data_IF_723381159141
#
_entry.id   IF_723381159141
#
_cell.length_a   1.000
_cell.length_b   1.000
_cell.length_c   1.000
_cell.angle_alpha   90.00
_cell.angle_beta   90.00
_cell.angle_gamma   90.00
#
_symmetry.space_group_name_H-M   'P 1'
#
loop_
_entity.id
_entity.type
_entity.pdbx_description
1 polymer ?
#
# COMPACT_ATOMS: atom_id res chain seq x y z
N UNK A 1 3.94 16.14 -22.98
CA UNK A 1 3.75 14.53 -22.89
C UNK A 1 4.90 13.48 -22.27
N UNK A 2 6.01 14.02 -22.25
CA UNK A 2 7.07 13.44 -21.69
C UNK A 2 6.71 13.75 -20.40
N UNK A 3 6.48 14.25 -19.21
CA UNK A 3 6.30 14.45 -18.08
C UNK A 3 5.29 13.30 -17.26
N UNK A 4 4.15 13.24 -18.02
CA UNK A 4 3.56 11.53 -17.87
C UNK A 4 4.10 10.37 -17.86
N UNK A 5 5.34 10.55 -18.87
CA UNK A 5 6.40 9.12 -18.69
C UNK A 5 6.66 8.67 -18.18
N UNK A 6 7.93 9.94 -17.61
CA UNK A 6 8.67 9.68 -16.68
C UNK A 6 8.06 9.16 -15.43
N UNK A 7 7.12 9.93 -14.81
CA UNK A 7 6.38 9.97 -13.90
C UNK A 7 5.43 8.72 -13.56
N UNK A 8 4.57 8.26 -14.87
CA UNK A 8 4.76 6.27 -14.57
C UNK A 8 6.00 5.82 -14.62
N UNK A 9 6.77 5.91 -15.38
CA UNK A 9 8.04 4.33 -15.58
C UNK A 9 8.38 4.58 -13.66
N UNK A 10 8.53 6.31 -13.07
CA UNK A 10 9.10 6.04 -11.78
C UNK A 10 7.51 5.13 -10.75
N UNK A 11 6.45 5.65 -10.84
CA UNK A 11 5.40 4.63 -10.06
C UNK A 11 5.74 3.07 -10.54
N UNK A 12 5.57 2.78 -11.87
CA UNK A 12 6.02 1.21 -12.01
C UNK A 12 7.57 0.95 -11.19
N UNK A 13 8.45 1.37 -11.22
CA UNK A 13 9.67 0.80 -10.88
C UNK A 13 9.36 1.07 -8.83
N UNK A 14 8.75 1.50 -8.41
CA UNK A 14 8.30 1.73 -7.04
C UNK A 14 7.42 0.55 -6.58
N UNK A 15 6.42 -0.09 -7.39
CA UNK A 15 5.62 -0.79 -7.65
C UNK A 15 5.99 -2.18 -7.70
N UNK A 16 7.03 -2.16 -8.47
CA UNK A 16 7.85 -3.90 -8.76
C UNK A 16 8.96 -3.63 -7.56
N UNK A 17 9.55 -2.67 -6.75
CA UNK A 17 10.08 -2.32 -5.49
C UNK A 17 9.02 -3.10 -4.42
N UNK A 18 7.65 -2.79 -4.22
CA UNK A 18 7.01 -2.94 -3.14
C UNK A 18 6.42 -4.72 -3.54
N UNK A 19 6.60 -4.99 -4.69
CA UNK A 19 6.20 -6.81 -4.81
C UNK A 19 7.13 -7.52 -4.76
N UNK A 20 8.50 -7.01 -4.83
CA UNK A 20 9.89 -7.77 -4.22
C UNK A 20 9.77 -7.89 -2.67
N UNK A 21 9.26 -6.69 -2.38
CA UNK A 21 9.68 -6.44 -0.70
C UNK A 21 8.05 -7.40 -0.37
N UNK A 22 6.92 -7.21 -0.74
CA UNK A 22 6.13 -8.21 -0.82
C UNK A 22 6.50 -9.46 -0.23
N UNK A 23 6.88 -10.06 -1.47
CA UNK A 23 7.45 -11.68 -1.55
C UNK A 23 8.11 -12.02 -0.95
N UNK A 24 9.24 -10.79 -0.54
CA UNK A 24 10.45 -10.99 0.69
C UNK A 24 9.84 -11.23 2.12
N UNK A 25 8.80 -10.38 2.26
CA UNK A 25 7.78 -10.21 3.23
C UNK A 25 7.45 -11.72 3.35
N UNK A 26 6.20 -12.40 2.89
CA UNK A 26 5.57 -13.39 2.91
C UNK A 26 6.78 -14.85 3.19
N UNK A 27 7.73 -14.51 2.21
CA UNK A 27 8.53 -16.03 1.91
C UNK A 27 9.29 -16.10 3.14
N UNK A 28 10.01 -14.77 3.94
CA UNK A 28 10.88 -15.38 5.06
C UNK A 28 10.77 -13.81 6.17
N UNK A 29 10.18 -12.78 5.82
CA UNK A 29 10.62 -11.84 7.17
C UNK A 29 9.35 -12.28 8.18
N UNK A 30 8.22 -12.16 7.75
CA UNK A 30 6.59 -12.67 8.69
C UNK A 30 7.32 -14.00 9.45
N UNK A 31 7.63 -15.43 9.04
CA UNK A 31 7.98 -16.37 9.46
C UNK A 31 9.13 -15.62 10.32
N UNK A 32 10.40 -15.17 10.11
CA UNK A 32 11.23 -15.04 11.10
C UNK A 32 10.92 -13.87 12.25
N UNK A 33 9.77 -13.36 11.93
CA UNK A 33 8.98 -11.88 12.94
C UNK A 33 8.25 -13.17 13.96
N UNK A 34 7.85 -13.59 13.53
CA UNK A 34 6.76 -15.02 14.71
C UNK A 34 7.36 -15.37 15.18
N UNK A 35 8.85 -16.18 14.91
CA UNK A 35 9.40 -16.93 15.33
C UNK A 35 10.74 -15.89 16.40
N UNK A 36 10.89 -14.65 16.12
CA UNK A 36 11.14 -13.78 17.13
C UNK A 36 10.56 -13.23 18.33
N UNK A 37 9.32 -12.71 17.79
CA UNK A 37 8.41 -11.78 18.42
C UNK A 37 7.36 -12.82 19.16
N UNK A 38 7.07 -13.91 18.95
CA UNK A 38 5.76 -14.44 18.91
C UNK A 38 4.61 -14.74 17.96
N UNK A 39 4.22 -15.88 18.29
CA UNK A 39 2.88 -15.79 16.97
C UNK A 39 1.91 -14.86 17.31
N UNK A 40 1.83 -13.98 18.48
CA UNK A 40 0.62 -12.76 18.60
C UNK A 40 1.56 -11.39 18.61
N UNK A 41 2.68 -11.41 17.63
CA UNK A 41 3.27 -10.39 17.04
C UNK A 41 2.35 -10.25 16.14
N UNK A 42 1.99 -8.03 16.92
CA UNK A 42 1.04 -6.95 16.11
C UNK A 42 1.86 -7.11 14.77
N UNK A 43 3.15 -6.73 14.80
CA UNK A 43 3.75 -6.36 13.76
C UNK A 43 3.70 -7.09 12.20
N UNK A 44 3.85 -8.87 12.86
CA UNK A 44 4.03 -9.54 11.70
C UNK A 44 2.50 -9.88 11.11
N UNK A 45 1.67 -10.15 12.17
CA UNK A 45 0.22 -9.81 12.05
C UNK A 45 0.25 -8.67 10.80
N UNK A 46 -0.21 -7.19 11.52
CA UNK A 46 -0.51 -6.16 10.43
C UNK A 46 -0.12 -5.86 9.07
N UNK A 47 1.22 -6.30 8.96
CA UNK A 47 1.96 -5.54 7.91
C UNK A 47 1.40 -6.01 6.59
N UNK A 48 0.96 -7.32 6.64
CA UNK A 48 0.34 -7.48 4.83
C UNK A 48 -0.91 -6.59 4.79
N UNK A 49 -1.99 -5.88 5.82
CA UNK A 49 -2.61 -5.35 5.66
C UNK A 49 -2.09 -4.05 5.18
N UNK A 50 -1.15 -3.51 5.99
CA UNK A 50 -0.32 -2.11 5.27
C UNK A 50 0.26 -2.15 3.77
N UNK A 51 1.17 -3.14 3.59
CA UNK A 51 1.40 -3.72 2.39
C UNK A 51 0.30 -3.70 1.38
N UNK A 52 -0.97 -4.37 1.35
CA UNK A 52 -1.69 -4.60 0.93
C UNK A 52 -2.49 -3.21 0.40
N UNK A 53 -2.26 -2.12 1.44
CA UNK A 53 -2.88 -0.75 0.93
C UNK A 53 -1.73 -0.05 -0.18
N UNK A 54 -0.51 -0.43 0.09
CA UNK A 54 0.71 0.52 -0.48
C UNK A 54 0.34 -0.13 -2.32
N UNK A 55 -0.13 -1.80 -2.15
CA UNK A 55 -0.66 -2.60 -3.53
C UNK A 55 -1.67 -1.89 -4.36
N UNK A 56 -2.79 -1.75 -3.49
CA UNK A 56 -3.74 -1.41 -4.02
C UNK A 56 -3.62 0.16 -4.86
N UNK A 57 -2.85 1.13 -3.50
CA UNK A 57 -3.19 2.47 -4.29
C UNK A 57 -2.29 2.92 -5.02
N UNK A 58 -1.21 1.92 -5.60
CA UNK A 58 -0.19 2.20 -6.46
C UNK A 58 -0.67 1.40 -7.86
N UNK A 59 -1.35 0.58 -8.09
CA UNK A 59 -1.88 -0.08 -9.17
C UNK A 59 -3.28 0.99 -9.81
N UNK A 60 -3.92 1.36 -8.59
CA UNK A 60 -4.96 2.38 -8.88
C UNK A 60 -4.20 4.01 -9.76
N UNK A 61 -3.42 4.31 -9.01
CA UNK A 61 -2.41 5.20 -9.70
C UNK A 61 -1.59 5.47 -10.46
N UNK A 62 -1.02 3.90 -11.33
CA UNK A 62 -0.74 3.81 -12.45
C UNK A 62 -1.40 3.25 -13.55
N UNK A 63 -3.05 2.89 -13.18
CA UNK A 63 -4.29 2.87 -13.86
C UNK A 63 -4.72 4.06 -14.36
N UNK A 64 -4.84 4.80 -13.23
CA UNK A 64 -5.54 6.38 -13.69
C UNK A 64 -4.74 7.65 -14.05
N UNK A 65 -3.37 7.35 -14.41
CA UNK A 65 -2.54 7.96 -14.71
C UNK A 65 -2.43 8.78 -16.35
N UNK A 66 -3.20 8.35 -17.03
CA UNK A 66 -4.22 8.47 -17.89
C UNK A 66 -5.25 9.63 -17.89
N UNK A 67 -6.06 9.82 -16.71
CA UNK A 67 -6.83 11.14 -16.37
C UNK A 67 -6.75 11.96 -15.60
N UNK A 68 -6.07 13.04 -15.90
CA UNK A 68 -4.78 13.95 -15.03
C UNK A 68 -5.96 14.73 -13.72
N UNK A 69 -7.05 14.36 -13.51
CA UNK A 69 -7.78 15.10 -12.30
C UNK A 69 -8.06 14.22 -11.18
N UNK A 70 -7.52 13.01 -10.78
CA UNK A 70 -7.51 12.44 -9.36
C UNK A 70 -6.20 13.04 -8.58
N UNK A 71 -7.03 14.03 -7.40
CA UNK A 71 -5.97 14.23 -6.28
C UNK A 71 -5.21 12.94 -5.88
N UNK A 72 -4.18 13.48 -5.00
CA UNK A 72 -3.18 11.71 -5.05
C UNK A 72 -4.14 12.09 -3.44
N UNK A 73 -4.41 12.44 -2.67
CA UNK A 73 -5.41 12.14 -1.33
C UNK A 73 -6.40 11.51 -1.79
N UNK A 74 -7.33 11.38 -2.73
CA UNK A 74 -8.14 10.64 -3.26
C UNK A 74 -7.74 9.15 -3.78
N UNK A 75 -6.81 9.19 -4.32
CA UNK A 75 -5.94 7.75 -4.61
C UNK A 75 -5.79 7.24 -3.59
N UNK A 76 -5.03 7.37 -2.85
CA UNK A 76 -4.59 7.14 -0.76
C UNK A 76 -5.83 6.79 -0.61
N UNK A 77 -6.47 7.55 0.02
CA UNK A 77 -7.91 7.99 0.53
C UNK A 77 -8.62 6.31 0.41
N UNK A 78 -8.72 6.21 -1.45
CA UNK A 78 -9.66 4.91 -1.60
C UNK A 78 -8.39 3.35 -1.69
N UNK A 79 -7.50 3.79 -1.59
CA UNK A 79 -6.63 2.44 -0.87
C UNK A 79 -7.08 2.10 0.14
N UNK A 80 -6.95 2.66 0.86
CA UNK A 80 -6.96 2.40 2.73
C UNK A 80 -8.69 2.38 3.10
N UNK A 81 -9.53 2.96 2.40
CA UNK A 81 -10.68 2.49 2.88
C UNK A 81 -10.94 0.91 2.33
N UNK A 82 -10.59 0.92 0.86
CA UNK A 82 -10.73 -0.41 0.35
C UNK A 82 -10.13 -1.44 1.33
N UNK A 83 -9.01 -1.79 2.44
CA UNK A 83 -8.29 -2.44 3.30
C UNK A 83 -9.06 -2.01 4.67
N UNK A 84 -9.76 -0.70 5.01
CA UNK A 84 -10.65 -0.63 6.12
C UNK A 84 -11.45 -1.46 6.14
N UNK A 85 -12.73 -1.46 4.46
CA UNK A 85 -13.77 -2.44 4.85
C UNK A 85 -13.18 -3.40 4.52
N UNK A 86 -12.82 -3.85 3.81
CA UNK A 86 -12.08 -5.60 4.03
C UNK A 86 -11.97 -6.31 5.65
N UNK A 87 -11.55 -5.13 6.19
CA UNK A 87 -11.22 -5.91 7.83
C UNK A 87 -12.81 -5.71 8.51
N UNK A 88 -13.91 -4.95 7.88
CA UNK A 88 -14.97 -4.93 8.79
C UNK A 88 -15.63 -5.97 8.31
N UNK A 89 -15.24 -6.83 6.59
CA UNK A 89 -16.53 -7.43 6.64
C UNK A 89 -15.65 -9.09 6.89
N UNK A 90 -14.55 -8.85 7.34
CA UNK A 90 -13.37 -10.05 7.63
C UNK A 90 -14.56 -11.11 8.70
N UNK A 91 -15.09 -11.00 9.66
CA UNK A 91 -15.75 -11.50 10.38
C UNK A 91 -17.07 -12.17 9.87
N UNK A 92 -17.29 -11.70 8.64
CA UNK A 92 -18.42 -12.45 7.91
C UNK A 92 -17.93 -13.89 7.00
N UNK A 93 -16.23 -13.78 7.15
CA UNK A 93 -15.58 -14.77 6.43
C UNK A 93 -15.26 -16.33 7.37
N UNK A 94 -15.67 -17.26 7.44
CA UNK A 94 -15.61 -18.34 8.42
C UNK A 94 -13.70 -18.64 8.86
N UNK A 95 -13.55 -18.55 9.62
CA UNK A 95 -12.26 -18.84 10.68
C UNK A 95 -11.16 -17.22 10.70
N UNK A 96 -12.10 -16.12 10.12
CA UNK A 96 -11.32 -15.01 10.21
C UNK A 96 -11.92 -13.96 11.34
N UNK A 97 -10.79 -13.23 11.99
CA UNK A 97 -11.41 -12.21 13.27
C UNK A 97 -11.08 -10.86 12.89
N UNK A 98 -12.15 -10.10 13.28
CA UNK A 98 -11.68 -8.81 13.21
C UNK A 98 -10.47 -7.80 14.05
N UNK A 99 -9.49 -7.34 13.37
CA UNK A 99 -7.89 -6.96 14.26
C UNK A 99 -8.25 -5.35 13.99
N UNK A 100 -7.92 -4.54 14.93
CA UNK A 100 -7.62 -2.99 15.69
C UNK A 100 -6.22 -2.59 14.94
N UNK A 101 -5.51 -3.52 15.06
CA UNK A 101 -4.39 -3.37 14.68
C UNK A 101 -4.26 -3.07 13.03
N UNK A 102 -4.86 -4.17 12.28
CA UNK A 102 -5.02 -3.75 10.91
C UNK A 102 -5.71 -3.04 10.47
N UNK A 103 -6.70 -2.45 11.05
CA UNK A 103 -7.39 -1.10 10.36
C UNK A 103 -6.16 0.02 10.56
N UNK A 104 -5.32 0.42 11.84
CA UNK A 104 -4.50 0.83 12.01
C UNK A 104 -3.47 0.98 10.83
N UNK A 105 -3.28 -0.30 10.32
CA UNK A 105 -1.74 -0.29 9.45
C UNK A 105 -2.74 0.02 7.94
N UNK A 106 -3.57 -0.49 8.13
CA UNK A 106 -4.08 0.10 6.61
C UNK A 106 -4.30 1.90 6.48
N UNK A 107 -4.74 2.37 7.81
CA UNK A 107 -4.36 4.02 7.86
C UNK A 107 -3.28 4.47 7.68
N UNK A 108 -1.94 3.73 8.18
CA UNK A 108 -0.44 4.03 8.13
C UNK A 108 0.00 3.34 6.71
N UNK A 109 -0.72 2.41 5.83
CA UNK A 109 -0.90 2.51 4.15
C UNK A 109 -1.00 3.76 3.48
N UNK A 110 -2.13 4.32 3.95
CA UNK A 110 -2.60 5.36 3.22
C UNK A 110 -1.88 6.29 3.27
N UNK A 111 -1.74 6.72 4.47
CA UNK A 111 -0.40 8.18 4.76
C UNK A 111 0.72 7.86 3.94
N UNK A 112 1.25 6.72 4.41
CA UNK A 112 2.48 6.31 3.86
C UNK A 112 2.27 6.88 2.17
N UNK A 113 1.25 5.94 1.37
CA UNK A 113 0.97 5.96 -0.06
C UNK A 113 1.03 7.86 -0.66
N UNK A 114 0.03 8.84 0.35
CA UNK A 114 0.01 10.00 0.39
C UNK A 114 1.58 11.05 0.19
N UNK A 115 2.24 10.39 0.86
CA UNK A 115 3.41 10.89 0.98
C UNK A 115 4.15 10.46 -0.24
N UNK A 116 4.28 9.39 -0.07
CA UNK A 116 5.42 9.03 -1.36
C UNK A 116 4.93 9.74 -3.04
N UNK A 117 3.44 9.36 -3.01
CA UNK A 117 2.67 9.75 -4.48
C UNK A 117 2.94 11.15 -4.47
N UNK A 118 2.83 12.45 -3.58
CA UNK A 118 3.41 13.59 -3.68
C UNK A 118 4.87 14.03 -3.98
N UNK A 119 5.61 13.21 -3.01
CA UNK A 119 6.99 12.52 -3.38
C UNK A 119 7.12 13.13 -4.48
N UNK A 120 6.86 11.68 -5.38
CA UNK A 120 6.84 11.44 -6.96
C UNK A 120 6.42 12.38 -7.48
N UNK A 121 5.26 13.23 -7.12
CA UNK A 121 4.72 14.58 -8.30
C UNK A 121 5.63 15.31 -8.05
N UNK A 122 6.43 15.90 -7.03
CA UNK A 122 7.08 17.23 -6.53
C UNK A 122 8.32 16.84 -7.75
N UNK A 123 9.19 15.52 -7.31
CA UNK A 123 10.29 15.19 -7.86
C UNK A 123 10.70 14.90 -9.77
N UNK A 124 9.37 14.61 -10.32
CA UNK A 124 8.73 14.88 -11.58
C UNK A 124 8.42 16.19 -12.17
N UNK A 125 7.54 16.67 -11.61
CA UNK A 125 7.61 18.35 -11.92
C UNK A 125 9.31 19.02 -11.92
N UNK A 126 10.11 18.72 -11.01
CA UNK A 126 11.61 19.29 -10.64
C UNK A 126 12.10 19.10 -11.83
N UNK A 127 12.19 17.40 -12.53
CA UNK A 127 13.08 17.21 -13.86
C UNK A 127 12.44 17.78 -15.21
N UNK A 128 11.31 18.50 -15.61
CA UNK A 128 10.26 19.06 -16.81
C UNK A 128 10.14 20.22 -16.84
#
# INVERSE_FOLDING_TARGET
MLLNKNRRITLIAIFIAVLVFTAFMELGLRAYLFTKLGNDSVLAGSMPNFVAVVLITFIYAIIKERNKQDSVLKISLMGCLIMVFYELIQPLIAGRTFDWFDILASFLGGIFCYCVLNLVNYCTKAIS
#
